data_IF_891594614260
#
_entry.id   IF_891594614260
#
_cell.length_a   1.000
_cell.length_b   1.000
_cell.length_c   1.000
_cell.angle_alpha   90.00
_cell.angle_beta   90.00
_cell.angle_gamma   90.00
#
_symmetry.space_group_name_H-M   'P 1'
#
loop_
_entity.id
_entity.type
_entity.pdbx_description
1 polymer ?
#
# COMPACT_ATOMS: atom_id res chain seq x y z
N UNK A 1 -2.83 -1.60 4.79
CA UNK A 1 -2.43 -2.76 4.15
C UNK A 1 -2.41 -3.68 4.26
N UNK A 2 -2.28 -4.64 3.92
CA UNK A 2 -2.12 -6.42 4.53
C UNK A 2 -1.69 -7.06 3.56
N UNK A 3 -1.38 -8.11 3.84
CA UNK A 3 -0.34 -9.09 3.03
C UNK A 3 -1.63 -9.69 1.71
N UNK A 4 -2.94 -9.90 1.87
CA UNK A 4 -3.84 -10.50 1.73
C UNK A 4 -5.13 -9.07 1.33
N UNK A 5 -5.37 -8.76 0.00
CA UNK A 5 -5.86 -7.17 -0.31
C UNK A 5 -7.46 -7.66 -0.13
N UNK A 6 -7.95 -7.47 1.04
CA UNK A 6 -9.06 -7.96 1.25
C UNK A 6 -9.89 -6.67 0.38
N UNK A 7 -10.04 -7.22 -0.71
CA UNK A 7 -11.07 -6.29 -1.87
C UNK A 7 -12.26 -6.94 -1.59
N UNK A 8 -13.24 -6.02 -2.53
CA UNK A 8 -14.74 -6.34 -2.19
C UNK A 8 -14.91 -7.33 -3.90
N UNK A 9 -15.38 -8.03 -3.63
CA UNK A 9 -15.17 -9.22 -4.64
C UNK A 9 -16.62 -8.98 -5.50
N UNK A 10 -17.63 -8.02 -5.03
CA UNK A 10 -18.55 -7.38 -6.14
C UNK A 10 -18.22 -6.69 -6.65
N UNK A 11 -17.91 -5.62 -6.34
CA UNK A 11 -17.08 -4.41 -6.55
C UNK A 11 -15.82 -4.26 -7.50
N UNK A 12 -16.11 -3.39 -8.50
CA UNK A 12 -14.71 -3.42 -9.35
C UNK A 12 -13.69 -2.25 -8.81
N UNK A 13 -12.49 -2.19 -9.39
CA UNK A 13 -11.56 -1.30 -8.85
C UNK A 13 -12.42 0.07 -8.48
N UNK A 14 -12.63 1.01 -9.36
CA UNK A 14 -13.34 2.37 -9.41
C UNK A 14 -14.32 1.90 -7.55
N UNK A 15 -15.20 1.03 -8.18
CA UNK A 15 -15.99 1.13 -6.92
C UNK A 15 -15.64 0.63 -5.52
N UNK A 16 -14.50 -0.14 -5.48
CA UNK A 16 -13.67 -0.47 -4.06
C UNK A 16 -13.18 0.60 -3.55
N UNK A 17 -12.80 1.63 -4.56
CA UNK A 17 -11.82 3.12 -3.99
C UNK A 17 -13.29 3.81 -3.78
N UNK A 18 -14.20 4.08 -4.10
CA UNK A 18 -15.24 4.84 -4.09
C UNK A 18 -16.11 4.44 -2.67
N UNK A 19 -16.08 3.04 -2.63
CA UNK A 19 -16.83 3.09 -1.26
C UNK A 19 -15.98 3.07 0.15
N UNK A 20 -14.50 3.39 0.36
CA UNK A 20 -14.06 3.99 1.04
C UNK A 20 -14.18 5.22 1.70
N UNK A 21 -14.52 5.93 0.32
CA UNK A 21 -14.69 7.38 -0.11
C UNK A 21 -16.27 7.50 0.79
N UNK A 22 -17.35 6.87 0.86
CA UNK A 22 -18.38 6.42 0.79
C UNK A 22 -18.64 6.24 2.32
N UNK A 23 -17.76 5.76 3.30
CA UNK A 23 -18.03 5.38 4.25
C UNK A 23 -17.15 6.16 4.78
N UNK A 24 -16.48 7.32 4.50
CA UNK A 24 -16.10 8.12 5.08
C UNK A 24 -16.44 9.44 5.51
N UNK A 25 -17.46 9.31 4.60
CA UNK A 25 -18.31 9.97 4.63
C UNK A 25 -18.13 11.63 4.06
N UNK A 26 -17.44 11.00 2.50
CA UNK A 26 -17.04 12.27 1.77
C UNK A 26 -18.44 12.62 1.04
N UNK A 27 -18.43 14.13 1.02
CA UNK A 27 -19.73 14.57 -0.21
C UNK A 27 -19.86 13.61 -1.80
N UNK A 28 -21.33 13.45 -2.00
CA UNK A 28 -21.05 12.75 -3.08
C UNK A 28 -20.51 13.31 -4.37
N UNK A 29 -20.94 14.76 -4.35
CA UNK A 29 -20.30 15.77 -5.72
C UNK A 29 -18.57 15.64 -5.83
N UNK A 30 -17.66 14.87 -4.04
CA UNK A 30 -16.46 15.23 -4.36
C UNK A 30 -15.97 13.85 -4.46
N UNK A 31 -16.87 12.60 -4.37
CA UNK A 31 -16.22 11.26 -4.93
C UNK A 31 -15.67 10.53 -5.93
N UNK A 32 -16.50 11.55 -6.79
CA UNK A 32 -15.89 10.91 -8.39
C UNK A 32 -14.06 11.55 -8.37
N UNK A 33 -14.27 12.33 -8.11
CA UNK A 33 -13.08 13.26 -8.48
C UNK A 33 -11.96 12.82 -7.45
N UNK A 34 -11.80 12.62 -6.29
CA UNK A 34 -11.05 11.91 -5.47
C UNK A 34 -10.80 10.29 -5.81
N UNK A 35 -11.79 9.86 -6.38
CA UNK A 35 -11.58 8.22 -6.65
C UNK A 35 -10.67 8.12 -7.82
N UNK A 36 -10.73 8.99 -8.88
CA UNK A 36 -9.88 8.81 -9.82
C UNK A 36 -8.46 9.87 -9.45
N UNK A 37 -8.51 10.86 -8.69
CA UNK A 37 -7.06 11.36 -8.17
C UNK A 37 -5.96 9.83 -7.61
N UNK A 38 -7.24 9.02 -6.76
CA UNK A 38 -6.27 7.82 -6.16
C UNK A 38 -6.23 6.74 -7.16
N UNK A 39 -6.91 6.57 -8.49
CA UNK A 39 -6.81 5.97 -9.43
C UNK A 39 -5.62 5.86 -10.22
N UNK A 40 -5.23 7.40 -10.12
CA UNK A 40 -3.80 7.79 -11.23
C UNK A 40 -2.54 7.89 -10.37
N UNK A 41 -3.08 8.47 -8.73
CA UNK A 41 -1.83 7.86 -7.78
C UNK A 41 -1.35 6.56 -8.58
N UNK A 42 -2.08 5.31 -7.98
CA UNK A 42 -1.93 3.85 -8.05
C UNK A 42 -1.79 3.16 -9.41
N UNK A 43 -1.91 4.00 -10.28
CA UNK A 43 -1.90 4.05 -12.33
C UNK A 43 -2.50 2.59 -12.14
N UNK A 44 -4.06 3.14 -11.80
CA UNK A 44 -4.54 1.84 -12.37
C UNK A 44 -6.05 2.74 -13.34
N UNK A 45 -6.19 3.63 -13.50
CA UNK A 45 -6.69 4.33 -14.11
C UNK A 45 -7.65 3.23 -15.87
N UNK A 46 -6.84 2.55 -16.29
CA UNK A 46 -7.08 1.34 -17.41
C UNK A 46 -7.91 0.26 -16.90
N UNK A 47 -7.40 0.14 -15.31
CA UNK A 47 -8.39 -1.47 -14.79
C UNK A 47 -9.15 -0.98 -13.98
N UNK A 48 -10.08 0.22 -13.65
CA UNK A 48 -10.88 1.07 -12.78
C UNK A 48 -12.32 0.12 -12.83
N UNK A 49 -12.64 -0.39 -14.20
CA UNK A 49 -13.30 -1.22 -14.51
C UNK A 49 -13.46 -2.60 -14.30
N UNK A 50 -12.25 -3.25 -14.28
CA UNK A 50 -11.83 -4.78 -13.74
C UNK A 50 -12.51 -4.96 -12.08
N UNK A 51 -12.87 -6.32 -12.19
CA UNK A 51 -13.34 -7.02 -10.63
C UNK A 51 -11.44 -7.50 -10.12
N UNK A 52 -11.85 -7.80 -8.60
CA UNK A 52 -10.99 -8.50 -7.76
C UNK A 52 -10.01 -9.70 -8.84
N UNK A 53 -11.18 -10.64 -9.53
CA UNK A 53 -10.62 -11.52 -10.12
C UNK A 53 -9.59 -11.50 -11.23
N UNK A 54 -9.83 -10.11 -11.90
CA UNK A 54 -9.38 -9.88 -13.52
C UNK A 54 -7.92 -9.32 -12.98
N UNK A 55 -7.69 -8.77 -11.65
CA UNK A 55 -6.51 -8.25 -11.03
C UNK A 55 -5.18 -9.06 -11.42
N UNK A 56 -4.09 -8.71 -11.63
CA UNK A 56 -2.56 -9.50 -10.51
C UNK A 56 -2.71 -8.96 -9.42
N UNK A 57 -2.16 -9.76 -8.72
CA UNK A 57 -1.53 -9.81 -7.22
C UNK A 57 -1.24 -8.37 -6.98
N UNK A 58 0.00 -7.53 -7.66
CA UNK A 58 0.83 -5.88 -7.78
C UNK A 58 -0.90 -5.26 -7.90
N UNK A 59 -1.48 -5.45 -8.97
CA UNK A 59 -2.95 -4.44 -9.20
C UNK A 59 -3.85 -4.24 -7.92
N UNK A 60 -3.79 -5.73 -7.25
CA UNK A 60 -4.99 -5.89 -6.10
C UNK A 60 -4.14 -5.11 -5.28
N UNK A 61 -3.14 -5.07 -4.56
CA UNK A 61 -2.06 -4.87 -3.67
C UNK A 61 -2.26 -3.30 -3.64
N UNK A 62 -2.26 -2.23 -5.14
CA UNK A 62 -2.66 -1.27 -5.38
C UNK A 62 -3.82 -0.75 -4.92
N UNK A 63 -4.80 -1.49 -5.38
CA UNK A 63 -6.30 -1.22 -5.08
C UNK A 63 -6.49 -1.27 -3.39
N UNK A 64 -5.69 -2.08 -3.09
CA UNK A 64 -5.74 -1.70 -0.99
C UNK A 64 -5.15 -0.52 -0.62
N UNK A 65 -3.94 -0.37 -1.71
CA UNK A 65 -3.33 1.16 -0.97
C UNK A 65 -3.82 2.01 -1.15
N UNK A 66 -4.97 2.42 -2.22
CA UNK A 66 -5.64 3.48 -2.71
C UNK A 66 -6.47 3.66 -1.31
N UNK A 67 -7.24 2.34 -1.65
CA UNK A 67 -8.43 2.48 -0.17
C UNK A 67 -7.80 3.10 0.80
N UNK A 68 -6.82 2.41 1.15
CA UNK A 68 -6.41 3.22 2.53
C UNK A 68 -6.05 4.49 2.41
N UNK A 69 -5.58 5.21 1.52
CA UNK A 69 -5.20 6.69 1.02
C UNK A 69 -6.77 7.35 1.25
N UNK A 70 -7.83 6.82 1.23
CA UNK A 70 -9.21 7.64 0.69
C UNK A 70 -9.36 8.72 1.61
N UNK A 71 -8.94 8.35 3.04
CA UNK A 71 -8.42 9.29 4.09
C UNK A 71 -7.54 10.34 4.26
N UNK A 72 -6.61 10.77 3.28
CA UNK A 72 -5.80 11.07 3.75
C UNK A 72 -5.16 11.07 5.15
N UNK A 73 -4.95 9.57 5.57
CA UNK A 73 -3.98 9.23 6.80
C UNK A 73 -2.54 10.17 6.84
N UNK A 74 -2.38 10.51 8.08
CA UNK A 74 -1.23 10.62 8.65
C UNK A 74 0.11 9.59 8.54
N UNK A 75 -0.62 8.24 9.06
CA UNK A 75 0.24 7.27 9.06
C UNK A 75 -0.33 6.05 8.25
N UNK A 76 0.41 5.26 7.21
CA UNK A 76 0.25 4.05 6.73
C UNK A 76 0.74 3.01 6.88
N UNK A 77 0.15 1.93 7.53
CA UNK A 77 0.89 0.88 7.99
C UNK A 77 0.30 -0.29 6.90
N UNK A 78 1.60 -0.85 6.92
CA UNK A 78 1.76 -1.83 5.13
C UNK A 78 2.45 -3.31 6.17
N UNK A 79 1.78 -4.05 6.01
CA UNK A 79 1.72 -5.81 6.80
C UNK A 79 2.35 -6.85 5.44
N UNK A 80 3.49 -6.89 5.14
CA UNK A 80 4.21 -7.78 4.23
C UNK A 80 3.27 -7.67 2.82
N UNK A 81 3.08 -5.96 2.52
CA UNK A 81 2.39 -5.64 1.09
C UNK A 81 3.60 -6.22 0.02
N UNK A 82 4.42 -6.75 -0.25
CA UNK A 82 5.35 -7.31 -1.25
C UNK A 82 5.42 -9.36 -1.14
N UNK A 83 4.75 -9.50 -0.18
CA UNK A 83 5.00 -11.16 0.14
C UNK A 83 4.05 -12.01 -0.66
N UNK A 84 3.41 -11.65 -1.37
CA UNK A 84 2.92 -12.46 -2.61
C UNK A 84 3.05 -12.04 -4.20
N UNK A 85 4.26 -11.28 -4.31
CA UNK A 85 4.66 -10.86 -5.48
C UNK A 85 5.96 -10.99 -5.77
N UNK A 86 6.12 -10.99 -7.17
CA UNK A 86 7.46 -11.52 -7.98
C UNK A 86 8.94 -10.36 -7.28
N UNK A 87 9.68 -10.31 -7.41
CA UNK A 87 10.86 -9.32 -7.09
C UNK A 87 10.50 -7.56 -8.03
N UNK A 88 10.21 -7.87 -9.47
CA UNK A 88 10.07 -6.11 -9.72
C UNK A 88 8.48 -5.73 -9.39
N UNK A 89 7.77 -6.31 -9.57
CA UNK A 89 6.28 -6.07 -8.59
C UNK A 89 6.43 -5.32 -7.40
N UNK A 90 6.92 -6.39 -6.24
CA UNK A 90 7.51 -5.74 -4.84
C UNK A 90 8.43 -4.14 -5.44
N UNK A 91 9.35 -4.24 -5.89
CA UNK A 91 10.11 -2.93 -6.20
C UNK A 91 9.59 -1.99 -6.99
N UNK A 92 7.90 -2.12 -7.63
CA UNK A 92 7.17 -1.49 -8.00
C UNK A 92 6.03 -1.21 -6.60
N UNK A 93 5.81 -1.94 -6.17
CA UNK A 93 5.00 -1.54 -4.88
C UNK A 93 5.70 -0.71 -3.76
N UNK A 94 6.89 -1.01 -3.24
CA UNK A 94 7.44 -0.48 -2.28
C UNK A 94 8.06 1.32 -2.82
N UNK A 95 8.65 1.39 -4.43
CA UNK A 95 8.18 3.03 -5.37
C UNK A 95 6.94 3.51 -5.19
N UNK A 96 5.85 2.80 -5.08
CA UNK A 96 4.53 3.76 -4.97
C UNK A 96 4.59 4.26 -3.66
N UNK A 97 5.09 3.37 -2.58
CA UNK A 97 4.91 3.32 -0.70
C UNK A 97 6.28 4.63 -0.87
N UNK A 98 7.05 4.65 -1.65
CA UNK A 98 7.64 5.30 -1.17
C UNK A 98 7.48 7.29 -2.15
N UNK A 99 6.75 7.25 -3.36
CA UNK A 99 5.95 8.59 -3.48
C UNK A 99 5.18 8.97 -2.64
N UNK A 100 4.25 8.02 -2.02
CA UNK A 100 3.31 8.31 -0.72
C UNK A 100 4.32 8.89 0.28
N UNK A 101 4.78 8.42 0.66
CA UNK A 101 5.93 8.95 2.15
C UNK A 101 6.39 10.42 1.76
N UNK A 102 6.81 10.34 0.42
CA UNK A 102 7.28 12.07 0.08
C UNK A 102 6.25 13.34 -0.01
N UNK A 103 4.96 12.77 -0.35
CA UNK A 103 3.84 13.29 -0.87
C UNK A 103 3.59 13.52 1.10
N UNK A 104 3.87 13.32 2.19
CA UNK A 104 3.65 13.74 3.82
C UNK A 104 3.13 12.60 4.56
N UNK A 105 2.64 11.17 4.11
CA UNK A 105 2.15 10.12 5.04
C UNK A 105 3.22 9.76 5.40
N UNK A 106 3.56 9.01 6.37
CA UNK A 106 4.52 8.07 7.44
C UNK A 106 4.20 7.06 6.98
N UNK A 107 4.75 6.40 6.05
CA UNK A 107 4.58 4.80 5.93
C UNK A 107 5.68 4.27 6.95
N UNK A 108 4.95 3.09 7.80
CA UNK A 108 5.68 2.24 8.40
C UNK A 108 5.31 0.65 7.73
N UNK A 109 6.16 -0.45 7.27
CA UNK A 109 5.98 -1.36 6.84
C UNK A 109 6.99 -2.77 6.87
N UNK A 110 5.64 -3.52 8.00
CA UNK A 110 6.50 -4.77 8.27
C UNK A 110 6.81 -5.81 6.82
N UNK A 111 7.87 -5.97 7.12
CA UNK A 111 8.49 -6.73 6.53
C UNK A 111 9.77 -8.01 6.64
N UNK A 112 9.60 -8.89 6.21
CA UNK A 112 10.95 -9.90 6.15
C UNK A 112 11.78 -10.41 4.67
N UNK A 113 11.71 -9.29 3.93
CA UNK A 113 12.60 -9.20 2.92
C UNK A 113 13.49 -8.37 2.74
N UNK A 114 14.80 -9.12 3.32
CA UNK A 114 15.66 -8.77 3.03
C UNK A 114 16.95 -7.74 1.90
N UNK A 115 16.53 -7.75 1.01
CA UNK A 115 16.87 -7.05 -0.41
C UNK A 115 15.54 -6.13 -0.05
N UNK A 116 14.63 -5.55 -0.23
CA UNK A 116 14.30 -4.66 -0.29
C UNK A 116 14.79 -3.86 1.26
N UNK A 117 14.77 -3.87 2.51
CA UNK A 117 15.63 -3.41 3.52
C UNK A 117 16.43 -2.54 3.11
N UNK A 118 18.12 -3.87 2.67
CA UNK A 118 19.01 -3.64 2.23
C UNK A 118 19.11 -2.65 1.04
N UNK A 119 18.48 -2.46 0.22
CA UNK A 119 18.18 -1.73 -0.91
C UNK A 119 18.26 -0.32 -0.53
N UNK A 120 16.70 0.18 -0.01
CA UNK A 120 16.03 1.43 0.55
C UNK A 120 16.80 2.15 2.23
N UNK A 121 17.42 1.60 2.59
CA UNK A 121 18.16 2.40 3.34
C UNK A 121 17.49 3.05 4.49
N UNK A 122 16.38 2.92 5.01
CA UNK A 122 14.91 3.65 5.55
C UNK A 122 15.96 3.17 7.02
N UNK A 123 14.89 4.18 7.98
CA UNK A 123 14.79 3.71 9.33
C UNK A 123 14.34 2.25 9.17
N UNK A 124 15.23 1.25 10.03
CA UNK A 124 14.62 0.02 10.78
C UNK A 124 14.34 -0.17 12.12
N UNK A 125 13.53 -0.76 12.34
CA UNK A 125 13.35 -0.95 13.85
C UNK A 125 13.13 -2.94 13.53
N UNK A 126 14.04 -3.38 14.64
CA UNK A 126 13.73 -4.80 14.17
C UNK A 126 13.08 -5.19 15.92
N UNK A 127 12.14 -5.95 15.55
CA UNK A 127 11.37 -6.70 16.61
C UNK A 127 11.97 -8.23 17.02
N UNK A 128 12.03 -8.36 18.37
CA UNK A 128 12.50 -9.71 18.84
C UNK A 128 11.97 -10.15 20.17
N UNK A 129 11.32 -11.33 20.58
CA UNK A 129 10.49 -11.50 22.07
C UNK A 129 9.64 -10.38 22.17
N UNK A 130 8.79 -9.56 20.87
CA UNK A 130 8.26 -8.32 21.37
C UNK A 130 8.73 -7.48 21.69
N UNK A 131 10.12 -7.31 21.85
CA UNK A 131 10.48 -5.93 22.15
C UNK A 131 11.49 -5.55 21.14
N UNK A 132 12.09 -4.21 20.84
CA UNK A 132 12.44 -3.53 20.11
C UNK A 132 14.11 -3.76 20.40
N UNK A 133 14.54 -4.60 20.05
CA UNK A 133 16.00 -5.09 19.76
C UNK A 133 16.80 -4.25 18.92
N UNK A 134 16.84 -3.31 18.19
CA UNK A 134 17.37 -3.01 17.44
C UNK A 134 16.10 -1.29 16.99
N UNK A 135 16.97 -0.05 16.26
CA UNK A 135 16.44 1.03 16.12
C UNK A 135 17.60 1.75 15.41
N UNK A 136 17.72 1.61 13.83
CA UNK A 136 18.46 2.11 13.08
C UNK A 136 17.90 3.24 12.25
N UNK A 137 18.48 4.44 11.77
CA UNK A 137 17.82 5.39 10.72
C UNK A 137 18.10 5.14 9.58
N UNK A 138 18.87 4.55 9.09
CA UNK A 138 19.93 3.67 7.78
C UNK A 138 19.63 2.05 8.09
N UNK A 139 19.53 1.55 9.06
CA UNK A 139 19.66 -0.38 8.78
C UNK A 139 19.36 -1.14 7.11
N UNK A 140 20.35 -2.09 7.99
CA UNK A 140 20.58 -3.10 6.89
C UNK A 140 19.48 -4.32 8.28
N UNK A 141 19.10 -5.82 7.23
CA UNK A 141 18.66 -6.55 7.35
C UNK A 141 19.82 -7.13 7.81
N UNK A 142 19.89 -7.73 9.24
CA UNK A 142 20.58 -8.70 9.63
C UNK A 142 20.34 -10.10 9.51
N UNK A 143 20.87 -10.78 9.54
CA UNK A 143 20.26 -12.44 9.45
C UNK A 143 20.91 -12.67 10.50
N UNK A 144 20.20 -13.39 11.73
CA UNK A 144 20.62 -14.07 12.97
C UNK A 144 20.64 -15.31 12.73
#
# INVERSE_FOLDING_TARGET
>A
VTQEPQLLEKRNTYENIAFALEVMGTPNDEIESKTNTLLDLVELNENAFKYPDQLSGGEQTRVSIARSLANNPLVLLCDEPTGNLDPELSIQIVSLLEKINRAGTTVVMATHDSSIVNRRKKRVIELANGKIARDESEGSYILR
#
